data_IF_413995927097
#
_entry.id   IF_413995927097
#
_cell.length_a   1.000
_cell.length_b   1.000
_cell.length_c   1.000
_cell.angle_alpha   90.00
_cell.angle_beta   90.00
_cell.angle_gamma   90.00
#
_symmetry.space_group_name_H-M   'P 1'
#
loop_
_entity.id
_entity.type
_entity.pdbx_description
1 polymer ?
#
# COMPACT_ATOMS: atom_id res chain seq x y z
N UNK A 1 7.35 16.12 -13.89
CA UNK A 1 6.84 16.66 -12.56
C UNK A 1 7.83 17.11 -11.85
N UNK A 2 7.58 18.96 -11.84
CA UNK A 2 8.89 19.31 -11.12
C UNK A 2 9.29 19.00 -9.36
N UNK A 3 8.76 18.15 -8.86
CA UNK A 3 8.43 17.40 -7.45
C UNK A 3 9.88 17.03 -7.19
N UNK A 4 10.27 16.91 -5.68
CA UNK A 4 11.37 16.18 -5.51
C UNK A 4 10.96 14.27 -5.21
N UNK A 5 9.93 14.22 -5.20
CA UNK A 5 9.10 13.30 -4.90
C UNK A 5 7.65 13.58 -4.74
N UNK A 6 7.05 12.39 -5.92
CA UNK A 6 5.93 12.17 -6.22
C UNK A 6 5.09 11.02 -5.52
N UNK A 7 4.11 11.29 -4.72
CA UNK A 7 3.62 10.35 -4.29
C UNK A 7 2.13 10.21 -4.90
N UNK A 8 1.26 8.84 -5.16
CA UNK A 8 0.36 8.91 -5.37
C UNK A 8 -0.59 7.63 -5.07
N UNK A 9 -2.09 7.73 -4.62
CA UNK A 9 -2.86 6.60 -4.58
C UNK A 9 -3.33 6.10 -5.34
N UNK A 10 -2.69 4.33 -5.74
CA UNK A 10 -2.60 3.31 -6.47
C UNK A 10 -4.11 2.44 -6.33
N UNK A 11 -5.07 2.53 -7.05
CA UNK A 11 -6.84 2.04 -6.18
C UNK A 11 -6.80 1.27 -7.46
N UNK A 12 -6.31 0.44 -7.88
CA UNK A 12 -6.31 -1.08 -9.04
C UNK A 12 -5.58 -1.65 -8.40
N UNK A 13 -5.28 -3.34 -9.07
CA UNK A 13 -4.92 -4.35 -9.69
C UNK A 13 -3.91 -4.34 -10.85
N UNK A 14 -2.65 -4.68 -10.84
CA UNK A 14 -2.31 -5.36 -12.06
C UNK A 14 -2.27 -7.09 -11.93
N UNK A 15 -3.06 -7.38 -12.31
CA UNK A 15 -3.21 -8.79 -12.44
C UNK A 15 -3.65 -9.47 -13.91
N UNK A 16 -3.31 -8.93 -14.77
CA UNK A 16 -3.70 -9.57 -16.54
C UNK A 16 -4.98 -9.12 -16.63
N UNK A 17 -5.11 -10.06 -17.85
CA UNK A 17 -6.30 -9.52 -18.96
C UNK A 17 -7.39 -11.05 -18.33
N UNK A 18 -8.63 -10.49 -18.42
CA UNK A 18 -9.40 -9.38 -19.06
C UNK A 18 -9.38 -7.83 -18.20
N UNK A 19 -8.59 -6.89 -18.68
CA UNK A 19 -9.09 -5.34 -18.30
C UNK A 19 -10.30 -4.89 -17.93
N UNK A 20 -10.15 -4.38 -17.07
CA UNK A 20 -11.71 -3.87 -16.37
C UNK A 20 -11.39 -2.57 -15.46
N UNK A 21 -12.34 -1.45 -16.22
CA UNK A 21 -12.59 -0.44 -14.90
C UNK A 21 -13.50 -0.82 -13.76
N UNK A 22 -14.22 -0.28 -13.43
CA UNK A 22 -15.43 -0.24 -12.28
C UNK A 22 -16.45 -1.56 -12.59
N UNK A 23 -16.54 -2.35 -11.61
CA UNK A 23 -16.01 -2.68 -10.21
C UNK A 23 -14.65 -3.16 -9.79
N UNK A 24 -14.02 -3.85 -10.73
CA UNK A 24 -12.58 -4.82 -10.94
C UNK A 24 -11.77 -4.15 -10.54
N UNK A 25 -10.84 -3.11 -11.51
CA UNK A 25 -10.21 -1.92 -11.66
C UNK A 25 -8.93 -3.02 -11.97
N UNK A 26 -8.94 -3.68 -12.66
CA UNK A 26 -7.95 -4.40 -13.79
C UNK A 26 -6.80 -3.36 -14.66
N UNK A 27 -6.08 -2.78 -13.89
CA UNK A 27 -5.48 -2.21 -15.09
C UNK A 27 -3.93 -3.04 -16.16
N UNK A 28 -3.99 -2.95 -16.79
CA UNK A 28 -2.55 -3.16 -17.89
C UNK A 28 -1.58 -2.84 -17.29
N UNK A 29 -0.33 -3.91 -17.01
CA UNK A 29 0.67 -3.50 -16.31
C UNK A 29 1.42 -2.74 -16.62
N UNK A 30 1.25 -2.21 -17.85
CA UNK A 30 1.88 -1.21 -18.71
C UNK A 30 2.29 0.14 -18.23
N UNK A 31 0.88 0.20 -17.29
CA UNK A 31 0.51 1.66 -16.75
C UNK A 31 1.76 1.82 -15.30
N UNK A 32 2.02 0.95 -14.92
CA UNK A 32 3.03 0.54 -13.81
C UNK A 32 4.43 1.15 -14.51
N UNK A 33 4.71 0.96 -15.72
CA UNK A 33 5.72 1.85 -16.16
C UNK A 33 5.33 3.00 -17.05
N UNK A 34 4.60 3.59 -17.36
CA UNK A 34 3.96 4.34 -17.67
C UNK A 34 3.92 5.60 -16.28
N UNK A 35 3.83 5.02 -15.04
CA UNK A 35 3.63 5.99 -13.86
C UNK A 35 5.03 6.34 -13.78
N UNK A 36 6.09 5.35 -13.48
CA UNK A 36 7.78 5.69 -13.59
C UNK A 36 7.91 6.11 -14.09
N UNK A 37 7.40 6.22 -15.53
CA UNK A 37 8.56 7.63 -16.28
C UNK A 37 8.05 8.92 -16.46
N UNK A 38 6.24 8.71 -15.80
CA UNK A 38 5.66 10.45 -15.61
C UNK A 38 6.18 10.74 -14.31
N UNK A 39 7.19 10.19 -13.72
CA UNK A 39 8.05 10.89 -12.27
C UNK A 39 7.39 10.03 -11.55
N UNK A 40 6.13 9.22 -10.91
CA UNK A 40 5.80 8.61 -9.89
C UNK A 40 6.99 8.06 -8.61
N UNK A 41 6.97 7.93 -7.70
CA UNK A 41 8.38 7.42 -6.85
C UNK A 41 8.10 6.50 -6.12
N UNK A 42 6.68 6.87 -5.29
CA UNK A 42 5.65 5.70 -4.06
C UNK A 42 4.40 5.95 -4.75
N UNK A 43 3.54 5.24 -4.21
CA UNK A 43 2.44 4.82 -4.35
C UNK A 43 1.68 4.19 -3.28
N UNK A 44 1.06 4.92 -2.34
CA UNK A 44 -0.30 4.31 -1.29
C UNK A 44 -0.89 3.25 -1.70
N UNK A 45 -1.19 1.93 -1.25
CA UNK A 45 -1.88 1.01 -1.99
C UNK A 45 -2.42 0.52 -0.80
N UNK A 46 -2.79 0.52 0.60
CA UNK A 46 -4.24 0.44 1.35
C UNK A 46 -5.00 1.31 0.75
N UNK A 47 -5.74 0.64 -0.11
CA UNK A 47 -7.44 1.48 0.09
C UNK A 47 -8.30 0.60 -0.50
N UNK A 48 -9.77 1.05 -0.74
CA UNK A 48 -10.69 0.42 -0.77
C UNK A 48 -10.75 -0.96 -1.54
N UNK A 49 -9.62 -0.80 -2.88
CA UNK A 49 -9.90 -1.95 -3.68
C UNK A 49 -8.33 -2.85 -3.98
N UNK A 50 -7.59 -2.49 -2.69
CA UNK A 50 -6.18 -3.20 -2.19
C UNK A 50 -6.51 -5.00 -2.59
N UNK A 51 -7.32 -5.35 -2.54
CA UNK A 51 -7.66 -6.82 -2.84
C UNK A 51 -9.02 -7.23 -3.58
N UNK A 52 -9.79 -6.29 -4.70
CA UNK A 52 -10.58 -6.60 -4.98
C UNK A 52 -10.16 -7.54 -6.06
N UNK A 53 -9.28 -8.10 -6.72
CA UNK A 53 -8.57 -9.07 -7.37
C UNK A 53 -7.78 -9.61 -6.66
N UNK A 54 -8.49 -10.24 -5.27
CA UNK A 54 -7.96 -11.48 -4.63
C UNK A 54 -6.26 -10.81 -3.70
N UNK A 55 -5.78 -11.57 -3.39
CA UNK A 55 -4.40 -11.82 -2.55
C UNK A 55 -3.02 -11.83 -4.01
N UNK A 56 -3.84 -12.78 -4.90
CA UNK A 56 -2.78 -13.26 -6.09
C UNK A 56 -2.70 -11.36 -7.04
N UNK A 57 -3.67 -11.18 -7.03
CA UNK A 57 -4.14 -9.65 -7.37
C UNK A 57 -3.10 -8.53 -6.79
N UNK A 58 -3.58 -8.62 -5.44
CA UNK A 58 -2.41 -7.58 -4.40
C UNK A 58 -0.59 -7.82 -4.62
N UNK A 59 -0.38 -9.24 -4.11
CA UNK A 59 0.66 -9.33 -5.01
C UNK A 59 1.50 -9.26 -6.29
N UNK A 60 0.46 -9.51 -7.50
CA UNK A 60 1.35 -9.15 -8.51
C UNK A 60 1.16 -7.67 -8.91
N UNK A 61 0.48 -6.81 -8.42
CA UNK A 61 0.33 -5.39 -8.34
C UNK A 61 1.69 -5.20 -7.59
N UNK A 62 1.95 -5.48 -6.54
CA UNK A 62 3.73 -5.64 -5.50
C UNK A 62 4.67 -5.72 -6.56
N UNK A 63 4.89 -7.09 -7.44
CA UNK A 63 5.24 -7.51 -7.86
C UNK A 63 5.82 -6.39 -9.47
N UNK A 64 4.69 -5.44 -9.80
CA UNK A 64 5.33 -4.59 -10.99
C UNK A 64 5.55 -3.68 -10.60
N UNK A 65 5.00 -3.31 -9.75
CA UNK A 65 5.88 -1.83 -8.50
C UNK A 65 7.47 -2.06 -8.49
N UNK A 66 7.44 -2.91 -8.01
CA UNK A 66 9.02 -3.05 -7.57
C UNK A 66 9.44 -3.53 -9.01
N UNK A 67 9.46 -4.18 -10.10
CA UNK A 67 10.18 -4.12 -11.21
C UNK A 67 10.30 -2.87 -11.91
N UNK A 68 9.15 -2.29 -11.72
CA UNK A 68 9.75 -0.72 -12.44
C UNK A 68 10.10 0.26 -11.39
N UNK A 69 10.29 -0.35 -10.19
CA UNK A 69 10.99 1.07 -8.82
C UNK A 69 10.14 2.13 -8.74
N UNK A 70 8.59 1.34 -8.38
CA UNK A 70 8.32 2.53 -7.95
C UNK A 70 7.82 1.66 -6.11
N UNK A 71 8.27 2.13 -5.24
CA UNK A 71 8.32 2.05 -3.83
C UNK A 71 6.11 2.27 -3.79
N UNK A 72 5.84 1.13 -2.80
CA UNK A 72 4.42 0.84 -2.48
C UNK A 72 4.42 0.99 -0.70
N UNK A 73 3.34 1.69 -0.04
CA UNK A 73 3.22 1.32 1.34
C UNK A 73 1.92 1.21 1.48
N UNK A 74 1.54 0.46 2.70
CA UNK A 74 0.38 0.01 3.27
C UNK A 74 -0.02 -1.63 2.79
N UNK A 75 0.40 -2.14 2.08
CA UNK A 75 0.18 -3.32 1.35
C UNK A 75 1.44 -4.40 1.19
N UNK A 76 1.19 -5.52 1.57
CA UNK A 76 2.77 -6.58 1.46
C UNK A 76 2.35 -7.74 0.76
N UNK A 77 3.58 -8.65 -0.39
CA UNK A 77 3.48 -9.95 -0.57
C UNK A 77 3.75 -11.15 0.26
N UNK A 78 4.34 -10.75 1.32
CA UNK A 78 4.72 -11.85 2.70
C UNK A 78 4.56 -11.18 3.92
N UNK A 79 4.44 -11.85 4.79
CA UNK A 79 4.75 -11.86 6.81
C UNK A 79 5.80 -10.62 6.58
N UNK A 80 6.81 -11.53 6.46
CA UNK A 80 7.90 -10.86 6.36
C UNK A 80 8.50 -9.07 5.56
N UNK A 81 7.88 -9.03 5.16
CA UNK A 81 7.75 -8.01 4.12
C UNK A 81 7.31 -6.19 5.44
N UNK A 82 5.94 -6.79 5.96
CA UNK A 82 5.40 -6.01 6.84
C UNK A 82 6.17 -6.33 7.75
N UNK A 83 6.95 -7.51 8.39
CA UNK A 83 7.41 -7.38 9.76
C UNK A 83 8.54 -6.43 9.98
N UNK A 84 9.40 -6.18 8.98
CA UNK A 84 10.58 -5.63 8.22
C UNK A 84 10.24 -3.74 8.87
N UNK A 85 10.38 -3.52 9.31
CA UNK A 85 10.38 -1.83 10.26
C UNK A 85 8.67 -2.08 10.19
N UNK A 86 7.41 -2.92 11.12
CA UNK A 86 6.05 -2.84 11.19
C UNK A 86 5.15 -1.71 9.68
N UNK A 87 5.68 -2.22 8.90
CA UNK A 87 5.09 -1.53 7.69
C UNK A 87 5.43 0.10 7.32
N UNK A 88 6.40 0.32 7.64
CA UNK A 88 7.15 1.68 7.81
C UNK A 88 8.07 1.94 6.54
N UNK A 89 7.71 2.75 5.56
CA UNK A 89 8.53 2.89 4.52
C UNK A 89 9.36 4.37 4.59
N UNK A 90 10.50 3.82 4.66
CA UNK A 90 11.64 5.70 4.99
C UNK A 90 12.24 5.62 3.66
N UNK A 91 12.08 6.57 3.20
CA UNK A 91 12.92 7.80 2.44
C UNK A 91 13.69 9.06 2.61
N UNK A 92 14.65 8.92 1.72
CA UNK A 92 15.38 10.44 1.99
C UNK A 92 15.29 10.92 0.37
N UNK A 93 15.00 12.33 0.65
CA UNK A 93 14.70 13.07 -0.49
C UNK A 93 15.32 14.58 -0.23
N UNK A 94 16.73 14.62 -0.62
CA UNK A 94 17.40 15.64 -0.37
C UNK A 94 17.52 16.27 0.63
N UNK A 95 18.11 14.95 1.61
CA UNK A 95 18.33 14.72 3.14
C UNK A 95 17.60 15.11 3.71
N UNK A 96 16.31 14.97 3.89
CA UNK A 96 15.29 15.17 4.42
C UNK A 96 14.63 13.38 4.40
N UNK A 97 14.52 12.72 5.45
CA UNK A 97 14.31 11.63 6.17
C UNK A 97 12.85 11.45 6.35
N UNK A 98 11.78 11.28 5.12
CA UNK A 98 10.28 10.70 5.84
C UNK A 98 10.10 9.29 5.74
N UNK A 99 9.53 9.23 6.75
CA UNK A 99 9.11 7.82 7.28
C UNK A 99 7.12 7.99 6.67
N UNK A 100 6.87 7.24 5.85
CA UNK A 100 5.21 6.72 5.36
C UNK A 100 4.87 5.37 5.90
N UNK A 101 3.28 6.31 6.33
CA UNK A 101 2.64 4.74 7.09
C UNK A 101 1.00 5.04 6.38
N UNK A 102 0.99 4.00 5.85
CA UNK A 102 -0.74 3.91 4.82
C UNK A 102 -1.75 2.79 5.83
N UNK A 103 -3.03 3.28 5.77
CA UNK A 103 -4.01 2.31 6.17
C UNK A 103 -5.57 2.47 5.39
N UNK A 104 -6.03 1.95 5.06
CA UNK A 104 -7.28 2.10 4.26
C UNK A 104 -8.26 1.45 5.63
N UNK A 105 -9.70 2.18 5.38
CA UNK A 105 -10.39 1.77 6.62
C UNK A 105 -11.19 0.51 6.44
N UNK A 106 -11.62 0.45 5.11
CA UNK A 106 -11.84 -1.20 4.48
C UNK A 106 -12.12 -1.99 2.77
N UNK A 107 -12.31 -2.57 2.75
CA UNK A 107 -11.84 -3.12 1.50
C UNK A 107 -13.29 -3.89 0.42
N UNK A 108 -13.89 -2.56 0.27
CA UNK A 108 -15.01 -3.06 -0.45
C UNK A 108 -15.93 -4.22 -0.11
N UNK A 109 -16.34 -4.74 1.09
CA UNK A 109 -17.04 -5.69 1.43
C UNK A 109 -16.35 -6.71 1.35
N UNK A 110 -15.02 -6.97 0.82
CA UNK A 110 -13.79 -8.03 1.06
C UNK A 110 -13.30 -8.55 2.07
N UNK A 111 -13.08 -9.39 2.67
CA UNK A 111 -12.82 -10.15 4.06
C UNK A 111 -11.35 -11.01 3.46
N UNK A 112 -10.06 -10.55 4.22
CA UNK A 112 -9.45 -10.95 4.15
C UNK A 112 -8.96 -12.55 4.53
N UNK A 113 -8.57 -12.98 3.25
CA UNK A 113 -8.57 -14.53 3.72
C UNK A 113 -7.62 -14.99 5.15
N UNK A 114 -7.86 -16.13 5.53
CA UNK A 114 -7.14 -16.94 6.38
C UNK A 114 -6.16 -16.77 6.37
N UNK A 115 -4.82 -16.35 7.60
CA UNK A 115 -3.51 -16.09 6.87
C UNK A 115 -2.85 -15.40 6.31
N UNK A 116 -3.83 -14.51 5.83
CA UNK A 116 -3.22 -12.95 4.83
C UNK A 116 -3.69 -11.98 5.95
N UNK A 117 -4.04 -12.07 6.87
CA UNK A 117 -3.95 -10.56 7.74
C UNK A 117 -2.88 -9.41 7.76
N UNK A 118 -1.80 -10.09 7.27
CA UNK A 118 -0.61 -8.95 6.94
C UNK A 118 -0.46 -8.18 5.79
N UNK A 119 -1.46 -8.55 5.32
CA UNK A 119 -1.72 -7.87 3.28
C UNK A 119 -1.84 -6.95 3.32
N UNK A 120 -2.37 -6.59 4.30
CA UNK A 120 -2.87 -4.97 4.07
C UNK A 120 -3.14 -4.52 5.67
N UNK A 121 -2.81 -3.20 6.12
CA UNK A 121 -3.17 -2.35 7.14
C UNK A 121 -4.05 -1.64 7.20
N UNK A 122 -4.81 -2.08 8.44
CA UNK A 122 -6.39 -1.59 8.42
C UNK A 122 -6.78 -0.97 9.60
N UNK A 123 -7.36 0.65 9.42
CA UNK A 123 -8.10 1.09 10.26
C UNK A 123 -8.68 0.78 11.47
N UNK A 124 -9.61 0.02 11.02
CA UNK A 124 -10.86 -1.05 11.86
C UNK A 124 -10.35 -1.98 11.86
N UNK A 125 -10.15 -3.28 13.26
CA UNK A 125 -10.55 -4.69 13.07
C UNK A 125 -12.06 -5.33 12.41
N UNK A 126 -13.26 -4.75 12.66
CA UNK A 126 -14.18 -4.46 12.15
C UNK A 126 -14.77 -3.92 10.79
N UNK A 127 -13.59 -3.92 9.77
CA UNK A 127 -13.35 -3.57 8.67
C UNK A 127 -13.95 -3.74 7.58
N UNK A 128 -14.92 -5.23 7.49
CA UNK A 128 -15.47 -5.66 6.99
C UNK A 128 -17.21 -5.72 7.44
N UNK A 129 -17.68 -4.95 7.90
CA UNK A 129 -18.79 -5.14 8.75
C UNK A 129 -18.83 -3.49 9.79
N UNK A 130 -18.87 -2.90 10.63
CA UNK A 130 -19.25 -1.53 11.43
C UNK A 130 -19.02 -0.19 11.17
N UNK A 131 -16.82 -0.83 11.05
CA UNK A 131 -16.19 0.21 11.61
C UNK A 131 -16.26 0.87 12.84
N UNK A 132 -16.41 0.06 13.79
CA UNK A 132 -16.40 0.90 15.20
C UNK A 132 -15.22 0.33 16.16
N UNK A 133 -14.89 -0.75 15.95
CA UNK A 133 -13.34 -0.88 16.40
C UNK A 133 -11.91 -0.25 15.96
N UNK A 134 -11.83 0.78 15.82
CA UNK A 134 -10.46 1.20 15.63
C UNK A 134 -8.91 -0.05 16.09
N UNK A 135 -8.38 -0.35 15.33
CA UNK A 135 -7.52 -0.88 15.32
C UNK A 135 -5.64 0.11 15.71
N UNK A 136 -6.46 0.54 16.97
CA UNK A 136 -5.37 0.99 17.57
C UNK A 136 -3.65 0.93 17.55
N UNK A 137 -3.86 -0.78 18.39
CA UNK A 137 -2.76 -1.18 18.66
C UNK A 137 -1.64 -1.49 17.48
N UNK A 138 -2.37 -1.25 15.99
CA UNK A 138 -1.38 -1.63 15.14
C UNK A 138 -0.84 -0.10 14.43
N UNK A 139 -2.02 0.89 14.70
CA UNK A 139 -1.07 2.17 14.31
C UNK A 139 -0.46 2.64 15.18
N UNK A 140 -0.45 2.57 16.97
CA UNK A 140 0.53 3.00 17.77
C UNK A 140 2.22 2.43 17.16
N UNK A 141 1.72 0.93 16.89
CA UNK A 141 3.06 0.12 16.90
C UNK A 141 3.81 0.86 15.60
N UNK A 142 3.50 1.14 14.24
CA UNK A 142 3.76 1.52 13.21
C UNK A 142 3.76 3.01 13.42
N UNK A 143 3.65 4.04 14.55
CA UNK A 143 4.01 5.18 14.64
C UNK A 143 5.23 5.19 15.57
N UNK A 144 5.05 4.59 16.63
CA UNK A 144 6.90 4.02 16.89
C UNK A 144 7.33 3.29 16.29
N UNK A 145 7.49 2.68 15.54
CA UNK A 145 8.36 2.21 14.34
C UNK A 145 8.90 3.41 13.69
N UNK A 146 8.03 3.99 13.06
CA UNK A 146 8.60 4.97 12.32
C UNK A 146 9.36 6.31 12.65
N UNK A 147 8.63 6.47 14.41
CA UNK A 147 10.00 7.28 15.51
C UNK A 147 11.15 6.55 15.60
N UNK A 148 11.22 5.34 15.60
CA UNK A 148 12.10 4.49 16.17
C UNK A 148 13.50 5.02 14.59
N UNK A 149 12.82 4.96 13.35
CA UNK A 149 13.84 5.43 11.92
C UNK A 149 14.45 7.21 12.35
N UNK A 150 13.95 7.96 13.49
CA UNK A 150 14.65 8.89 13.44
C UNK A 150 14.15 9.63 12.19
N UNK A 151 13.29 10.16 12.17
CA UNK A 151 13.00 11.02 10.13
C UNK A 151 12.62 11.84 10.60
N UNK A 152 12.41 12.84 9.58
CA UNK A 152 12.47 14.41 9.75
C UNK A 152 10.75 14.77 9.70
N UNK A 153 10.17 13.72 9.27
CA UNK A 153 8.51 13.96 9.04
C UNK A 153 7.96 12.49 8.81
N UNK A 154 6.91 12.21 9.49
CA UNK A 154 5.93 11.24 9.58
C UNK A 154 4.88 11.70 8.46
N UNK A 155 4.56 10.89 7.48
CA UNK A 155 3.05 10.98 6.69
C UNK A 155 2.43 10.01 6.95
#
# INVERSE_FOLDING_TARGET
MGADLTVGNLELNFCGEPYSGRPDFRAPEALALALKEKGFDLVQTANTYSIQNGISGLKSTIKYLNTVGIDHVGTYAAKDDKETNDGVLLKNVNGIKIAFIAYTKGLNNISVPEGSEYCVDLLYKDYDSEYKEVNKDAIVKSVKAAKALSPDLIV
#
